data_IF_491992760903
#
_entry.id   IF_491992760903
#
_cell.length_a   1.000
_cell.length_b   1.000
_cell.length_c   1.000
_cell.angle_alpha   90.00
_cell.angle_beta   90.00
_cell.angle_gamma   90.00
#
_symmetry.space_group_name_H-M   'P 1'
#
loop_
_entity.id
_entity.type
_entity.pdbx_description
1 polymer ?
#
# COMPACT_ATOMS: atom_id res chain seq x y z
N UNK A 1 -4.08 9.82 35.57
CA UNK A 1 -3.48 9.15 34.70
C UNK A 1 -4.19 8.63 32.98
N UNK A 2 -4.30 9.09 32.54
CA UNK A 2 -4.37 8.89 31.22
C UNK A 2 -4.33 7.48 30.63
N UNK A 3 -4.85 6.55 30.75
CA UNK A 3 -4.83 4.96 30.20
C UNK A 3 -4.11 5.17 28.83
N UNK A 4 -2.69 4.76 29.24
CA UNK A 4 -2.19 4.75 27.87
C UNK A 4 -2.62 3.59 26.74
N UNK A 5 -3.14 3.80 25.73
CA UNK A 5 -3.76 2.63 24.88
C UNK A 5 -2.31 1.55 24.72
N UNK A 6 -2.23 0.39 25.12
CA UNK A 6 -1.48 -0.18 25.09
C UNK A 6 -1.27 -1.04 23.57
N UNK A 7 -1.00 -0.20 22.91
CA UNK A 7 -1.06 -0.67 21.21
C UNK A 7 0.16 -2.28 21.58
N UNK A 8 -0.41 -3.56 20.96
CA UNK A 8 0.33 -4.81 21.26
C UNK A 8 1.26 -4.50 19.61
N UNK A 9 2.72 -4.30 20.07
CA UNK A 9 3.42 -4.25 18.73
C UNK A 9 3.25 -5.83 17.55
N UNK A 10 2.61 -6.58 18.01
CA UNK A 10 2.87 -7.56 17.43
C UNK A 10 1.09 -7.45 16.40
N UNK A 11 0.45 -6.83 17.14
CA UNK A 11 -0.74 -6.57 16.51
C UNK A 11 -0.45 -5.53 15.35
N UNK A 12 -0.18 -4.56 15.70
CA UNK A 12 0.96 -3.73 14.46
C UNK A 12 1.57 -4.39 13.41
N UNK A 13 2.30 -5.15 13.38
CA UNK A 13 2.73 -5.81 12.41
C UNK A 13 2.17 -7.14 11.54
N UNK A 14 1.35 -7.71 12.54
CA UNK A 14 0.04 -8.45 11.80
C UNK A 14 -1.14 -7.68 11.69
N UNK A 15 -1.01 -6.06 11.37
CA UNK A 15 -1.79 -5.20 10.47
C UNK A 15 -1.07 -4.81 9.24
N UNK A 16 0.16 -4.49 9.48
CA UNK A 16 1.01 -4.15 8.64
C UNK A 16 1.19 -4.99 7.39
N UNK A 17 1.46 -6.40 7.80
CA UNK A 17 1.48 -7.75 6.60
C UNK A 17 -0.01 -7.69 5.78
N UNK A 18 -1.12 -7.59 5.84
CA UNK A 18 -2.09 -7.50 5.74
C UNK A 18 -2.32 -6.00 4.53
N UNK A 19 -1.44 -5.03 5.30
CA UNK A 19 -2.11 -3.64 4.15
C UNK A 19 -0.70 -4.08 2.97
N UNK A 20 0.61 -4.60 3.47
CA UNK A 20 1.30 -4.86 2.48
C UNK A 20 1.18 -5.82 0.89
N UNK A 21 0.27 -6.86 1.59
CA UNK A 21 -0.53 -8.03 0.61
C UNK A 21 -1.35 -7.12 0.05
N UNK A 22 -2.02 -6.41 0.26
CA UNK A 22 -3.18 -4.97 -0.08
C UNK A 22 -2.34 -4.76 -1.38
N UNK A 23 -1.17 -3.63 -1.13
CA UNK A 23 -0.79 -2.63 -1.72
C UNK A 23 -0.12 -3.71 -2.95
N UNK A 24 0.70 -4.83 -2.64
CA UNK A 24 0.92 -5.40 -3.78
C UNK A 24 0.06 -5.87 -4.86
N UNK A 25 -1.46 -5.90 -4.03
CA UNK A 25 -2.41 -6.76 -5.07
C UNK A 25 -2.92 -5.51 -6.03
N UNK A 26 -2.79 -4.08 -5.73
CA UNK A 26 -3.10 -2.64 -6.51
C UNK A 26 -2.01 -2.55 -7.21
N UNK A 27 -0.62 -2.61 -6.50
CA UNK A 27 0.46 -2.77 -7.80
C UNK A 27 0.67 -3.35 -8.86
N UNK A 28 -0.11 -4.69 -8.69
CA UNK A 28 -0.11 -5.61 -9.38
C UNK A 28 -1.43 -5.52 -10.95
N UNK A 29 -2.05 -5.21 -10.32
CA UNK A 29 -3.15 -4.45 -10.66
C UNK A 29 -3.11 -3.41 -12.11
N UNK A 30 -1.52 -2.30 -11.49
CA UNK A 30 -1.79 -1.19 -11.95
C UNK A 30 -0.85 -1.64 -13.38
N UNK A 31 0.30 -2.76 -13.23
CA UNK A 31 0.91 -3.55 -13.95
C UNK A 31 -0.15 -4.03 -15.20
N UNK A 32 -1.03 -5.19 -14.81
CA UNK A 32 -2.08 -5.42 -15.76
C UNK A 32 -2.79 -4.53 -16.71
N UNK A 33 -3.00 -3.25 -15.72
CA UNK A 33 -3.99 -2.10 -16.78
C UNK A 33 -2.58 -1.61 -17.90
N UNK A 34 -1.10 -1.47 -17.44
CA UNK A 34 -0.20 -0.72 -18.09
C UNK A 34 0.49 -1.79 -19.12
N UNK A 35 -0.43 -2.63 -19.17
CA UNK A 35 -0.02 -4.02 -20.67
C UNK A 35 -0.90 -3.80 -21.52
N UNK A 36 -2.55 -3.16 -21.03
CA UNK A 36 -3.41 -3.46 -21.96
C UNK A 36 -3.53 -2.29 -22.82
N UNK A 37 -3.98 -3.28 -23.95
CA UNK A 37 -4.36 -2.39 -25.32
C UNK A 37 -4.87 -2.97 -26.08
N UNK A 38 -6.05 -1.86 -26.91
CA UNK A 38 -6.69 -2.34 -27.93
C UNK A 38 -6.30 -2.09 -29.10
N UNK A 39 -6.33 -3.09 -30.05
CA UNK A 39 -5.32 -2.42 -31.14
C UNK A 39 -6.21 -2.70 -32.16
N UNK A 40 -6.65 -1.29 -33.21
CA UNK A 40 -7.99 -1.07 -34.05
C UNK A 40 -8.40 -1.94 -34.85
N UNK A 41 -7.33 -2.33 -35.21
CA UNK A 41 -7.39 -3.79 -36.40
C UNK A 41 -8.14 -4.71 -35.95
N UNK A 42 -7.91 -4.88 -34.47
CA UNK A 42 -8.49 -6.17 -34.46
C UNK A 42 -9.93 -6.14 -34.23
N UNK A 43 -10.93 -4.98 -34.18
CA UNK A 43 -12.10 -4.06 -33.63
C UNK A 43 -12.84 -4.08 -34.98
N UNK A 44 -12.19 -4.08 -36.59
CA UNK A 44 -12.99 -3.85 -37.71
C UNK A 44 -12.65 -2.53 -38.60
N UNK A 45 -12.17 -2.56 -39.60
CA UNK A 45 -12.41 -1.46 -40.63
C UNK A 45 -13.12 -0.07 -40.17
N UNK A 46 -13.89 0.02 -38.99
CA UNK A 46 -14.42 1.39 -38.76
C UNK A 46 -14.12 2.31 -38.01
N UNK A 47 -14.08 3.66 -38.02
CA UNK A 47 -13.64 4.87 -37.41
C UNK A 47 -14.14 4.60 -35.91
N UNK A 48 -15.17 4.48 -35.68
CA UNK A 48 -15.44 3.79 -34.20
C UNK A 48 -13.97 2.83 -33.26
N UNK A 49 -13.42 2.30 -34.22
CA UNK A 49 -12.72 1.40 -33.80
C UNK A 49 -11.18 2.11 -33.06
N UNK A 50 -10.93 2.92 -34.04
CA UNK A 50 -9.74 3.96 -33.34
C UNK A 50 -10.49 4.98 -32.58
N UNK A 51 -11.63 5.34 -32.51
CA UNK A 51 -12.55 6.07 -31.03
C UNK A 51 -11.99 5.08 -29.95
N UNK A 52 -12.90 3.94 -30.02
CA UNK A 52 -12.41 2.91 -29.41
C UNK A 52 -11.67 2.51 -28.08
N UNK A 53 -10.12 2.34 -29.43
CA UNK A 53 -9.08 1.81 -28.77
C UNK A 53 -7.97 3.03 -28.26
N UNK A 54 -8.62 4.31 -28.64
CA UNK A 54 -7.77 5.74 -27.99
C UNK A 54 -8.40 5.81 -26.56
N UNK A 55 -10.07 6.13 -26.56
CA UNK A 55 -10.77 6.20 -25.48
C UNK A 55 -10.38 4.85 -24.47
N UNK A 56 -9.82 3.70 -24.62
CA UNK A 56 -9.53 2.75 -23.95
C UNK A 56 -8.33 2.95 -23.01
N UNK A 57 -7.05 3.41 -24.02
CA UNK A 57 -6.04 4.01 -23.76
C UNK A 57 -5.60 5.10 -22.86
N UNK A 58 -6.88 5.71 -22.99
CA UNK A 58 -7.04 7.48 -22.21
C UNK A 58 -7.54 6.54 -20.45
N UNK A 59 -8.63 5.16 -20.29
CA UNK A 59 -8.42 5.00 -19.34
C UNK A 59 -7.62 4.29 -18.61
N UNK A 60 -6.76 3.12 -19.36
CA UNK A 60 -6.52 2.20 -18.70
C UNK A 60 -4.95 2.74 -18.37
N UNK A 61 -4.67 4.21 -18.70
CA UNK A 61 -3.11 4.83 -18.14
C UNK A 61 -3.66 6.01 -17.48
N UNK A 62 -5.32 6.47 -17.16
CA UNK A 62 -5.52 7.36 -15.92
C UNK A 62 -5.70 6.21 -14.69
N UNK A 63 -6.17 5.06 -14.68
CA UNK A 63 -6.54 4.12 -13.48
C UNK A 63 -5.10 3.50 -13.18
N UNK A 64 -4.19 3.17 -14.12
CA UNK A 64 -3.46 2.56 -14.27
C UNK A 64 -2.44 3.27 -13.50
N UNK A 65 -2.18 4.80 -13.51
CA UNK A 65 -1.64 5.18 -12.81
C UNK A 65 -2.04 5.72 -11.06
N UNK A 66 -3.30 6.05 -11.20
CA UNK A 66 -4.27 6.28 -10.12
C UNK A 66 -4.00 4.83 -9.24
N UNK A 67 -3.76 3.58 -9.62
CA UNK A 67 -3.70 2.37 -8.80
C UNK A 67 -1.95 2.62 -8.35
N UNK A 68 -1.21 2.60 -9.36
CA UNK A 68 0.20 2.82 -8.86
C UNK A 68 0.29 3.91 -8.22
N UNK A 69 0.01 5.21 -7.87
CA UNK A 69 -0.21 5.70 -7.00
C UNK A 69 -0.71 5.28 -5.51
N UNK A 70 -1.68 4.09 -5.64
CA UNK A 70 -2.43 4.01 -4.50
C UNK A 70 -1.60 3.05 -3.81
N UNK A 71 -1.24 2.33 -4.71
CA UNK A 71 -0.20 0.97 -3.86
C UNK A 71 0.90 1.86 -3.24
N UNK A 72 1.43 2.36 -3.55
CA UNK A 72 2.73 3.61 -2.69
C UNK A 72 1.85 4.25 -1.61
N UNK A 73 0.81 4.64 -1.53
CA UNK A 73 -0.02 5.42 -0.37
C UNK A 73 -0.23 4.14 0.62
N UNK A 74 -0.48 2.78 0.16
CA UNK A 74 -1.34 1.89 1.26
C UNK A 74 0.30 1.48 1.72
N UNK A 75 1.61 1.00 0.77
CA UNK A 75 2.65 0.69 1.25
C UNK A 75 2.99 1.47 2.15
N UNK A 76 2.88 3.29 2.28
CA UNK A 76 3.44 3.68 3.31
C UNK A 76 2.90 4.17 4.78
N UNK A 77 1.33 3.31 4.59
CA UNK A 77 0.52 3.02 5.99
C UNK A 77 1.15 2.05 6.64
N UNK A 78 1.57 0.66 5.70
CA UNK A 78 2.11 -0.08 6.27
C UNK A 78 3.76 -0.10 7.00
N UNK A 79 4.32 0.67 6.49
CA UNK A 79 5.58 1.17 6.97
C UNK A 79 5.44 1.65 8.32
N UNK A 80 4.30 3.01 7.99
CA UNK A 80 4.06 3.55 9.62
C UNK A 80 3.41 2.86 10.49
N UNK A 81 3.03 1.65 10.75
CA UNK A 81 2.40 0.42 11.27
C UNK A 81 4.08 -0.24 11.97
N UNK A 82 5.05 -0.22 11.14
CA UNK A 82 6.03 -1.33 11.39
C UNK A 82 6.99 -0.49 12.36
N UNK A 83 7.31 1.24 11.72
CA UNK A 83 7.54 2.10 12.63
C UNK A 83 7.41 1.93 14.07
N UNK A 84 5.75 2.37 14.04
CA UNK A 84 4.96 2.60 15.37
C UNK A 84 5.43 1.05 16.41
N UNK A 85 5.39 -0.01 15.66
CA UNK A 85 5.44 -1.01 16.75
C UNK A 85 7.27 -1.24 17.03
N UNK A 86 8.06 -0.65 16.20
CA UNK A 86 9.54 -0.15 16.91
C UNK A 86 9.77 0.59 17.71
N UNK A 87 8.77 1.72 17.78
CA UNK A 87 9.12 3.09 18.73
C UNK A 87 8.52 2.47 20.08
N UNK A 88 7.30 1.76 20.16
CA UNK A 88 6.74 0.79 21.40
C UNK A 88 7.66 0.04 22.00
N UNK A 89 8.14 -0.84 21.21
CA UNK A 89 9.17 -1.93 21.77
C UNK A 89 10.73 -0.86 22.25
N UNK A 90 11.45 -0.06 21.91
CA UNK A 90 12.37 0.74 21.96
C UNK A 90 11.87 1.44 23.24
N UNK A 91 10.27 1.66 23.71
CA UNK A 91 9.44 3.00 25.33
C UNK A 91 9.69 2.04 26.05
N UNK A 92 9.10 0.57 25.85
CA UNK A 92 9.47 -0.35 26.69
C UNK A 92 10.32 -0.94 27.14
N UNK A 93 11.62 -1.12 26.59
CA UNK A 93 12.94 -1.44 26.94
C UNK A 93 13.90 -0.36 27.42
N UNK A 94 13.65 0.74 27.16
CA UNK A 94 13.77 2.01 28.08
C UNK A 94 13.50 2.07 29.17
N UNK A 95 12.60 1.82 29.28
CA UNK A 95 11.33 2.05 30.63
C UNK A 95 11.91 0.68 31.72
N UNK A 96 12.26 -0.66 31.21
CA UNK A 96 12.33 -1.37 31.78
C UNK A 96 13.88 -1.65 32.18
N UNK A 97 14.62 -1.15 31.22
CA UNK A 97 15.98 -0.66 31.75
C UNK A 97 16.51 0.29 32.70
N UNK A 98 15.22 1.35 33.01
CA UNK A 98 15.42 2.39 33.33
C UNK A 98 15.40 1.93 35.27
N UNK A 99 14.02 1.18 35.46
CA UNK A 99 13.28 0.14 36.32
C UNK A 99 14.47 -0.29 37.19
N UNK A 100 15.23 -1.03 36.72
CA UNK A 100 15.95 -2.22 37.25
C UNK A 100 17.60 -1.20 37.24
N UNK A 101 17.46 -0.48 36.62
CA UNK A 101 19.12 0.62 37.22
C UNK A 101 18.70 1.18 38.75
N UNK A 102 17.24 1.65 38.64
CA UNK A 102 16.80 2.22 39.64
C UNK A 102 16.51 1.71 41.32
N UNK A 103 16.49 0.36 40.69
CA UNK A 103 16.68 -0.59 41.73
C UNK A 103 17.59 -1.31 42.24
N UNK A 104 18.62 -1.11 41.47
CA UNK A 104 20.06 -1.58 41.92
C UNK A 104 20.94 -0.48 42.83
#
# INVERSE_FOLDING_TARGET
MPEGYQVDPATLRGASTKIYEGSDAVGDAAALLSVAQLVPAALGEVAAADELACAFGEFVTSHGDDLRHGSVWVNATADGLVASAEEYESSDQGSAANLTAAGS
#
